data_IF_538369586596
#
_entry.id   IF_538369586596
#
_cell.length_a   1.000
_cell.length_b   1.000
_cell.length_c   1.000
_cell.angle_alpha   90.00
_cell.angle_beta   90.00
_cell.angle_gamma   90.00
#
_symmetry.space_group_name_H-M   'P 1'
#
loop_
_entity.id
_entity.type
_entity.pdbx_description
1 polymer ?
#
# COMPACT_ATOMS: atom_id res chain seq x y z
N UNK A 1 24.64 0.77 -17.67
CA UNK A 1 24.95 -0.36 -18.41
C UNK A 1 26.26 0.13 -19.38
N UNK A 2 27.40 -0.61 -19.64
CA UNK A 2 28.74 -0.39 -20.05
C UNK A 2 28.74 0.35 -21.12
N UNK A 3 27.32 0.42 -22.06
CA UNK A 3 27.30 0.27 -23.39
C UNK A 3 26.87 2.36 -23.10
N UNK A 4 26.42 2.46 -22.13
CA UNK A 4 25.94 4.02 -21.73
C UNK A 4 24.17 4.07 -22.37
N UNK A 5 23.29 2.96 -22.75
CA UNK A 5 22.44 2.56 -23.07
C UNK A 5 21.11 2.71 -21.99
N UNK A 6 20.18 3.49 -22.19
CA UNK A 6 19.34 3.76 -21.47
C UNK A 6 18.13 2.59 -21.65
N UNK A 7 18.03 2.22 -20.69
CA UNK A 7 17.06 0.71 -20.44
C UNK A 7 15.91 1.31 -20.00
N UNK A 8 15.40 2.31 -19.65
CA UNK A 8 14.24 2.88 -18.94
C UNK A 8 13.83 4.26 -18.30
N UNK A 9 13.02 4.90 -18.64
CA UNK A 9 12.58 6.14 -17.77
C UNK A 9 11.84 6.15 -16.81
N UNK A 10 11.59 7.13 -15.84
CA UNK A 10 10.79 7.43 -14.98
C UNK A 10 9.99 8.88 -14.42
N UNK A 11 9.50 9.01 -14.18
CA UNK A 11 9.09 10.41 -13.53
C UNK A 11 8.41 10.21 -12.43
N UNK A 12 7.87 11.58 -11.71
CA UNK A 12 7.74 11.60 -10.40
C UNK A 12 6.11 11.90 -10.61
N UNK A 13 5.46 10.93 -9.22
CA UNK A 13 4.19 10.95 -9.49
C UNK A 13 3.32 11.77 -8.16
N UNK A 14 4.20 11.90 -7.07
CA UNK A 14 3.70 12.78 -6.05
C UNK A 14 5.23 13.21 -5.28
N UNK A 15 5.02 14.70 -4.94
CA UNK A 15 6.01 15.13 -4.12
C UNK A 15 7.36 14.16 -4.09
N UNK A 16 7.99 14.56 -5.24
CA UNK A 16 9.47 14.14 -5.92
C UNK A 16 9.55 12.51 -5.57
N UNK A 17 8.79 11.73 -5.69
CA UNK A 17 8.72 10.25 -5.57
C UNK A 17 8.01 9.35 -6.57
N UNK A 18 8.46 8.79 -7.44
CA UNK A 18 8.13 7.94 -8.07
C UNK A 18 8.32 6.31 -8.07
N UNK A 19 7.57 5.36 -8.95
CA UNK A 19 8.41 4.00 -9.02
C UNK A 19 8.49 3.82 -10.55
N UNK A 20 9.91 2.31 -10.78
CA UNK A 20 9.72 2.22 -12.04
C UNK A 20 10.00 0.58 -11.59
N UNK A 21 10.06 0.21 -12.78
CA UNK A 21 10.32 -1.10 -12.86
C UNK A 21 11.60 -1.86 -13.87
N UNK A 22 12.13 -2.40 -13.40
CA UNK A 22 13.18 -2.75 -14.64
C UNK A 22 13.96 -3.83 -14.42
N UNK A 23 14.22 -4.70 -15.63
CA UNK A 23 15.36 -5.92 -15.52
C UNK A 23 16.42 -5.82 -15.68
N UNK A 24 17.62 -5.80 -14.50
CA UNK A 24 19.05 -5.64 -14.86
C UNK A 24 19.70 -6.22 -15.96
N UNK A 25 20.38 -5.95 -16.76
CA UNK A 25 20.82 -6.38 -17.81
C UNK A 25 22.50 -6.59 -18.18
N UNK A 26 23.19 -6.50 -16.71
CA UNK A 26 24.12 -7.23 -16.41
C UNK A 26 24.79 -7.90 -15.03
N UNK A 27 26.29 -8.06 -14.27
CA UNK A 27 26.38 -7.94 -13.67
C UNK A 27 26.76 -7.51 -12.81
N UNK A 28 27.30 -5.74 -13.53
CA UNK A 28 27.54 -4.02 -12.88
C UNK A 28 26.09 -3.42 -12.66
N UNK A 29 26.14 -3.05 -11.36
CA UNK A 29 24.70 -2.16 -11.00
C UNK A 29 25.35 -0.83 -12.16
N UNK A 30 23.48 -0.95 -12.32
CA UNK A 30 22.88 0.02 -13.40
C UNK A 30 22.92 1.42 -12.93
N UNK A 31 23.02 2.39 -13.32
CA UNK A 31 22.93 3.51 -12.62
C UNK A 31 21.30 4.56 -13.01
N UNK A 32 20.35 4.94 -12.00
CA UNK A 32 19.90 6.20 -12.17
C UNK A 32 20.55 7.64 -12.75
N UNK A 33 19.51 7.97 -13.73
CA UNK A 33 20.25 9.45 -13.82
C UNK A 33 19.06 10.59 -13.89
N UNK A 34 19.09 11.58 -12.84
CA UNK A 34 18.20 12.26 -12.67
C UNK A 34 18.95 13.59 -13.05
N UNK A 35 17.97 14.56 -13.67
CA UNK A 35 18.21 15.80 -14.22
C UNK A 35 17.32 17.08 -13.18
N UNK A 36 17.61 17.78 -12.55
CA UNK A 36 16.96 18.53 -11.60
C UNK A 36 17.85 20.22 -11.74
N UNK A 37 17.32 20.98 -12.18
CA UNK A 37 17.65 22.35 -12.40
C UNK A 37 18.89 22.68 -13.42
N UNK A 38 18.66 21.78 -14.20
CA UNK A 38 19.87 21.86 -15.54
C UNK A 38 21.30 21.08 -14.92
N UNK A 39 21.23 20.73 -13.62
CA UNK A 39 22.08 19.35 -13.33
C UNK A 39 21.78 18.08 -13.64
N UNK A 40 22.66 17.22 -13.66
CA UNK A 40 22.73 15.75 -13.98
C UNK A 40 23.02 15.26 -12.47
N UNK A 41 22.24 14.37 -11.60
CA UNK A 41 22.83 13.65 -10.39
C UNK A 41 22.59 12.24 -11.03
N UNK A 42 23.34 11.29 -10.49
CA UNK A 42 23.66 10.04 -11.00
C UNK A 42 23.85 9.27 -8.99
N UNK A 43 22.93 7.99 -9.38
CA UNK A 43 23.33 6.92 -8.19
C UNK A 43 22.79 6.09 -8.70
N UNK A 44 24.00 4.98 -7.76
CA UNK A 44 24.05 3.50 -8.10
C UNK A 44 22.58 2.91 -8.01
N UNK A 45 22.24 1.99 -8.45
CA UNK A 45 20.84 0.89 -8.25
C UNK A 45 21.85 -0.03 -7.83
N UNK A 46 20.66 -1.10 -6.69
CA UNK A 46 21.21 -2.09 -6.13
C UNK A 46 21.74 -3.06 -7.19
N UNK A 47 22.85 -3.64 -6.68
CA UNK A 47 23.51 -5.03 -7.33
C UNK A 47 23.11 -5.69 -7.70
N UNK A 48 23.07 -6.74 -8.89
CA UNK A 48 21.73 -8.04 -9.03
C UNK A 48 22.22 -9.10 -8.25
N UNK A 49 21.21 -9.45 -7.86
CA UNK A 49 21.33 -10.92 -6.92
C UNK A 49 21.77 -12.02 -8.57
N UNK A 50 22.66 -13.19 -8.13
CA UNK A 50 22.78 -14.14 -9.13
C UNK A 50 21.54 -15.25 -8.89
N UNK A 51 20.81 -15.29 -8.06
CA UNK A 51 19.75 -16.22 -7.02
C UNK A 51 18.66 -15.32 -6.61
N UNK A 52 17.48 -15.58 -6.95
CA UNK A 52 16.31 -14.48 -6.44
C UNK A 52 14.69 -15.15 -6.73
N UNK A 53 14.00 -14.59 -6.07
CA UNK A 53 13.04 -14.68 -6.80
C UNK A 53 12.06 -12.84 -6.57
N UNK A 54 11.09 -12.79 -7.41
CA UNK A 54 10.46 -11.41 -7.43
C UNK A 54 8.93 -12.02 -7.36
N UNK A 55 8.55 -11.08 -5.93
CA UNK A 55 6.90 -11.19 -5.87
C UNK A 55 6.68 -9.90 -6.17
N UNK A 56 5.71 -9.85 -7.42
CA UNK A 56 4.86 -8.89 -8.10
C UNK A 56 3.46 -8.80 -7.26
N UNK A 57 3.38 -7.45 -6.96
CA UNK A 57 1.91 -7.59 -6.42
C UNK A 57 1.23 -6.17 -7.16
N UNK A 58 0.07 -6.66 -7.97
CA UNK A 58 -1.20 -5.29 -8.38
C UNK A 58 -1.70 -5.19 -7.44
N UNK A 59 -2.25 -4.55 -6.51
CA UNK A 59 -3.60 -3.84 -5.97
C UNK A 59 -4.25 -2.46 -6.41
N UNK A 60 -3.67 -1.98 -7.90
CA UNK A 60 -4.49 -1.08 -8.03
C UNK A 60 -5.33 -1.50 -9.43
N UNK A 61 -5.19 -1.97 -9.86
CA UNK A 61 -5.79 -2.76 -11.37
C UNK A 61 -7.26 -2.88 -11.06
N UNK A 62 -7.58 -3.53 -9.87
CA UNK A 62 -8.59 -4.50 -9.76
C UNK A 62 -9.33 -3.83 -8.30
N UNK A 63 -10.73 -3.01 -8.23
CA UNK A 63 -11.45 -3.11 -6.85
C UNK A 63 -11.15 -4.19 -5.85
N UNK A 64 -11.63 -5.47 -6.57
CA UNK A 64 -12.07 -6.70 -5.78
C UNK A 64 -11.30 -7.45 -5.52
N UNK A 65 -9.83 -7.49 -5.88
CA UNK A 65 -9.01 -8.51 -6.67
C UNK A 65 -7.46 -8.05 -6.47
N UNK A 66 -6.13 -9.11 -5.82
CA UNK A 66 -4.98 -8.66 -6.09
C UNK A 66 -4.18 -9.25 -6.74
N UNK A 67 -3.66 -8.75 -7.72
CA UNK A 67 -3.06 -9.74 -8.79
C UNK A 67 -1.38 -9.88 -8.05
N UNK A 68 -1.34 -11.25 -8.24
CA UNK A 68 0.05 -11.18 -7.25
C UNK A 68 0.58 -12.79 -8.55
N UNK A 69 2.14 -11.96 -8.93
CA UNK A 69 3.04 -12.92 -9.58
C UNK A 69 4.13 -12.96 -8.88
N UNK A 70 4.61 -14.78 -8.33
CA UNK A 70 6.09 -14.85 -8.58
C UNK A 70 6.77 -15.18 -9.40
N UNK A 71 8.05 -15.24 -9.87
CA UNK A 71 8.90 -15.29 -10.63
C UNK A 71 10.53 -15.62 -9.79
N UNK A 72 11.09 -16.49 -10.06
CA UNK A 72 12.68 -16.95 -10.40
C UNK A 72 13.39 -16.96 -11.26
N UNK A 73 14.76 -16.64 -10.91
CA UNK A 73 15.69 -17.01 -11.74
C UNK A 73 16.34 -18.07 -12.16
N UNK A 74 16.68 -18.54 -13.22
CA UNK A 74 16.87 -19.89 -13.65
C UNK A 74 18.13 -20.77 -12.85
N UNK A 75 19.00 -19.62 -11.53
CA UNK A 75 20.07 -20.33 -10.68
C UNK A 75 19.20 -20.62 -9.33
N UNK A 76 18.41 -20.22 -9.64
CA UNK A 76 17.57 -20.13 -8.18
C UNK A 76 17.15 -22.23 -7.94
N UNK A 77 17.36 -22.47 -6.65
CA UNK A 77 17.41 -24.12 -6.98
C UNK A 77 15.85 -24.34 -6.34
N UNK A 78 15.01 -24.16 -5.04
CA UNK A 78 13.67 -24.54 -4.83
C UNK A 78 12.94 -23.67 -6.04
N UNK A 79 11.88 -25.00 -6.45
CA UNK A 79 10.89 -24.35 -7.11
C UNK A 79 9.56 -24.37 -5.79
N UNK A 80 9.49 -25.07 -4.98
CA UNK A 80 8.45 -24.83 -3.79
C UNK A 80 8.22 -23.49 -2.97
N UNK A 81 7.78 -22.92 -2.88
CA UNK A 81 7.47 -22.10 -1.66
C UNK A 81 5.93 -21.80 -0.99
N UNK A 82 5.71 -21.14 -0.31
CA UNK A 82 4.82 -20.54 0.64
C UNK A 82 4.34 -19.29 0.30
N UNK A 83 2.93 -19.25 0.22
CA UNK A 83 2.58 -17.43 0.37
C UNK A 83 1.73 -17.53 1.72
N UNK A 84 1.55 -16.37 1.89
CA UNK A 84 0.68 -16.59 3.05
C UNK A 84 0.19 -14.78 3.43
N UNK A 85 -1.13 -14.79 3.41
CA UNK A 85 -1.64 -13.10 3.21
C UNK A 85 -2.28 -12.85 4.76
N UNK A 86 -1.73 -11.95 5.36
CA UNK A 86 -1.65 -11.56 6.77
C UNK A 86 -2.49 -10.34 7.05
N UNK A 87 -3.47 -10.06 7.66
CA UNK A 87 -3.59 -8.44 8.05
C UNK A 87 -4.15 -8.67 9.57
N UNK A 88 -3.59 -7.48 10.26
CA UNK A 88 -4.27 -7.44 12.13
C UNK A 88 -3.59 -8.62 12.37
N UNK A 89 -2.49 -9.38 12.24
CA UNK A 89 -1.81 -10.74 12.70
C UNK A 89 -2.84 -11.21 12.56
N UNK A 90 -3.87 -11.87 11.29
CA UNK A 90 -4.58 -12.88 10.90
C UNK A 90 -4.23 -13.29 9.69
N UNK A 91 -4.29 -14.89 9.43
CA UNK A 91 -3.74 -15.10 8.38
C UNK A 91 -5.17 -14.99 7.77
N UNK A 92 -5.10 -14.73 6.87
CA UNK A 92 -6.55 -14.23 5.62
C UNK A 92 -6.58 -15.77 4.78
N UNK A 93 -5.08 -15.72 4.15
CA UNK A 93 -5.05 -16.81 3.04
C UNK A 93 -3.79 -17.69 3.22
N UNK A 94 -3.52 -18.87 2.66
CA UNK A 94 -2.12 -19.38 2.24
C UNK A 94 -2.24 -20.11 1.24
N UNK A 95 -1.60 -20.19 0.31
CA UNK A 95 -1.26 -21.18 -0.68
C UNK A 95 0.38 -21.51 -0.95
N UNK A 96 0.47 -22.65 -1.69
CA UNK A 96 1.82 -23.49 -2.29
C UNK A 96 1.89 -22.98 -3.21
N UNK A 97 2.93 -22.67 -3.80
CA UNK A 97 3.05 -22.02 -5.66
C UNK A 97 4.47 -23.02 -5.68
N UNK A 98 4.20 -23.83 -6.96
CA UNK A 98 5.44 -24.40 -7.34
C UNK A 98 6.48 -23.27 -8.89
N UNK A 99 7.22 -22.52 -8.32
CA UNK A 99 7.67 -21.85 -9.34
C UNK A 99 8.71 -21.94 -10.12
N UNK A 100 7.85 -22.29 -11.42
CA UNK A 100 9.11 -22.81 -13.13
C UNK A 100 10.10 -21.58 -12.95
N UNK A 101 10.96 -22.52 -13.92
CA UNK A 101 12.44 -21.73 -14.12
C UNK A 101 11.90 -20.93 -15.59
N UNK A 102 11.92 -19.47 -15.42
CA UNK A 102 11.73 -18.62 -16.30
C UNK A 102 9.88 -17.89 -16.76
N UNK A 103 9.41 -18.79 -15.95
CA UNK A 103 8.29 -18.73 -15.93
C UNK A 103 7.25 -18.57 -14.63
N UNK A 104 6.88 -17.79 -14.48
CA UNK A 104 6.06 -15.93 -13.61
C UNK A 104 4.40 -17.38 -13.61
N UNK A 105 4.23 -17.62 -12.25
CA UNK A 105 3.10 -18.31 -11.56
C UNK A 105 2.62 -16.95 -11.08
N UNK A 106 1.02 -16.60 -12.24
CA UNK A 106 0.24 -15.72 -11.28
C UNK A 106 -1.01 -16.14 -11.09
N UNK A 107 -1.56 -15.26 -10.34
CA UNK A 107 -3.09 -15.38 -10.15
C UNK A 107 -3.32 -14.07 -9.21
N UNK A 108 -5.08 -14.61 -9.15
CA UNK A 108 -5.82 -13.79 -8.29
C UNK A 108 -6.53 -13.77 -6.51
N UNK A 109 -5.73 -13.41 -6.33
CA UNK A 109 -6.61 -12.78 -4.48
C UNK A 109 -7.86 -11.88 -4.31
N UNK A 110 -9.32 -12.62 -4.23
CA UNK A 110 -10.36 -11.89 -4.01
C UNK A 110 -9.67 -11.10 -2.83
N UNK A 111 -10.00 -10.06 -2.73
CA UNK A 111 -10.07 -9.20 -1.72
C UNK A 111 -11.72 -8.32 -0.95
N UNK A 112 -12.64 -8.92 -1.56
CA UNK A 112 -13.85 -8.26 -1.08
C UNK A 112 -14.43 -8.94 0.46
N UNK A 113 -13.60 -9.61 1.16
CA UNK A 113 -13.90 -10.05 2.37
C UNK A 113 -12.93 -9.95 3.62
N UNK A 114 -11.93 -9.00 2.59
CA UNK A 114 -10.87 -8.43 3.43
C UNK A 114 -11.36 -7.23 4.51
N UNK A 115 -10.79 -6.78 5.18
CA UNK A 115 -10.97 -5.89 6.18
C UNK A 115 -9.86 -4.70 5.35
N UNK A 116 -10.36 -3.34 5.36
CA UNK A 116 -9.72 -2.14 5.31
C UNK A 116 -7.99 -2.41 6.43
N UNK A 117 -7.42 -1.61 5.79
CA UNK A 117 -6.34 -1.59 6.41
C UNK A 117 -5.17 -1.87 5.51
N UNK A 118 -4.13 -2.12 5.37
CA UNK A 118 -2.96 -2.83 5.65
C UNK A 118 -2.64 -4.53 5.94
N UNK A 119 -2.41 -5.00 4.70
CA UNK A 119 -2.22 -6.33 3.74
C UNK A 119 -0.73 -6.90 3.77
N UNK A 120 -0.01 -7.83 4.67
CA UNK A 120 0.57 -8.29 4.43
C UNK A 120 1.20 -9.42 3.41
N UNK A 121 1.56 -9.42 2.11
CA UNK A 121 1.88 -10.37 1.64
C UNK A 121 3.37 -11.08 1.87
N UNK A 122 3.42 -12.34 2.24
CA UNK A 122 4.71 -13.04 2.89
C UNK A 122 5.23 -13.99 2.06
N UNK A 123 6.20 -13.91 1.18
CA UNK A 123 6.16 -15.40 0.82
C UNK A 123 7.63 -15.98 1.11
N UNK A 124 7.65 -17.33 1.53
CA UNK A 124 8.39 -18.63 2.53
C UNK A 124 8.81 -19.27 1.72
N UNK A 125 9.78 -19.75 2.21
CA UNK A 125 10.44 -21.75 1.19
C UNK A 125 9.89 -22.51 2.29
N UNK A 126 10.49 -23.68 1.59
CA UNK A 126 10.45 -25.11 2.69
C UNK A 126 10.54 -25.15 3.80
N UNK A 127 11.52 -24.17 4.34
CA UNK A 127 12.62 -23.74 5.92
C UNK A 127 11.64 -23.07 6.86
N UNK A 128 10.49 -22.01 6.08
CA UNK A 128 10.07 -21.65 6.89
C UNK A 128 10.70 -19.54 6.82
N UNK A 129 12.03 -19.77 5.66
CA UNK A 129 12.53 -18.21 5.76
C UNK A 129 11.49 -17.76 4.59
N UNK A 130 11.77 -16.61 5.38
CA UNK A 130 10.88 -14.88 4.35
C UNK A 130 11.77 -14.63 3.45
N UNK A 131 11.17 -15.05 2.36
CA UNK A 131 12.30 -14.50 0.84
C UNK A 131 11.42 -13.03 0.31
N UNK A 132 10.64 -12.67 0.61
CA UNK A 132 10.15 -11.28 -0.16
C UNK A 132 8.57 -11.43 0.67
N UNK A 133 8.40 -10.01 1.19
CA UNK A 133 7.28 -9.35 1.46
C UNK A 133 6.68 -8.34 0.87
N UNK A 134 5.45 -7.73 0.50
CA UNK A 134 5.03 -6.66 0.23
C UNK A 134 3.85 -6.13 1.37
N UNK A 135 3.90 -5.20 1.30
CA UNK A 135 2.92 -4.35 1.76
C UNK A 135 1.72 -3.66 1.39
N UNK A 136 0.33 -4.23 0.94
CA UNK A 136 -0.62 -3.41 0.04
C UNK A 136 -1.78 -2.81 0.94
N UNK A 137 -2.20 -1.54 0.70
CA UNK A 137 -3.33 -1.04 1.46
C UNK A 137 -4.51 -1.33 0.39
N UNK A 138 -5.78 -1.95 1.31
CA UNK A 138 -7.16 -2.29 1.00
C UNK A 138 -8.27 -1.31 1.85
N UNK A 139 -8.81 -0.95 0.64
CA UNK A 139 -9.63 0.15 0.85
C UNK A 139 -10.72 -0.58 0.34
N UNK A 140 -11.92 -0.01 1.56
CA UNK A 140 -12.92 0.09 1.09
C UNK A 140 -14.09 1.21 1.38
N UNK A 141 -15.21 1.09 0.75
CA UNK A 141 -16.32 2.64 0.69
C UNK A 141 -16.31 2.98 2.21
N UNK A 142 -16.54 4.04 2.28
CA UNK A 142 -17.23 4.26 3.55
C UNK A 142 -18.33 3.33 4.29
N UNK A 143 -18.26 3.08 5.42
CA UNK A 143 -19.63 2.41 5.81
C UNK A 143 -20.43 3.12 6.69
N UNK A 144 -20.40 4.02 6.71
CA UNK A 144 -20.88 5.41 7.98
C UNK A 144 -20.84 6.19 7.07
N UNK A 145 -22.10 7.17 6.83
CA UNK A 145 -22.38 8.48 6.36
C UNK A 145 -22.32 9.69 8.24
N UNK A 146 -21.59 10.19 8.54
CA UNK A 146 -22.32 11.16 9.53
C UNK A 146 -22.48 12.44 8.98
N UNK A 147 -23.67 12.77 9.37
CA UNK A 147 -24.66 14.66 9.03
C UNK A 147 -24.04 15.03 10.68
N UNK A 148 -23.82 15.76 10.34
CA UNK A 148 -24.09 17.21 11.26
C UNK A 148 -24.71 18.33 11.64
N UNK A 149 -25.87 18.69 12.06
CA UNK A 149 -26.24 19.87 11.71
C UNK A 149 -26.38 20.65 12.88
N UNK A 150 -25.89 21.95 12.80
CA UNK A 150 -26.13 22.72 14.25
C UNK A 150 -27.33 23.59 13.58
N UNK A 151 -28.04 24.17 14.88
CA UNK A 151 -29.39 24.27 15.57
C UNK A 151 -29.70 26.08 14.68
N UNK A 152 -28.71 26.72 14.61
CA UNK A 152 -28.39 28.03 13.84
C UNK A 152 -27.66 28.57 12.74
N UNK A 153 -27.41 29.44 12.04
CA UNK A 153 -26.49 29.47 11.01
C UNK A 153 -25.60 30.28 11.43
N UNK A 154 -25.44 31.20 12.42
CA UNK A 154 -24.25 31.84 13.67
C UNK A 154 -24.93 31.75 15.13
N UNK A 155 -24.17 32.20 15.87
CA UNK A 155 -24.33 32.03 17.48
C UNK A 155 -23.17 33.34 18.30
N UNK A 156 -23.76 33.96 18.89
CA UNK A 156 -23.07 34.82 19.90
C UNK A 156 -22.16 34.36 20.64
N UNK A 157 -21.20 35.34 21.19
CA UNK A 157 -20.10 34.75 22.06
C UNK A 157 -20.67 34.18 23.27
N UNK A 158 -20.16 33.15 23.56
CA UNK A 158 -20.97 32.31 25.02
C UNK A 158 -21.86 32.16 24.58
N UNK A 159 -22.95 32.27 23.75
CA UNK A 159 -24.41 31.15 22.88
C UNK A 159 -23.76 29.99 23.18
N UNK A 160 -24.91 29.13 23.89
CA UNK A 160 -24.78 27.67 23.58
C UNK A 160 -24.95 27.06 22.20
N UNK A 161 -24.40 26.02 21.61
CA UNK A 161 -24.12 25.88 20.47
C UNK A 161 -24.93 24.53 20.77
N UNK A 162 -26.02 23.42 19.73
CA UNK A 162 -26.42 22.26 20.24
C UNK A 162 -25.92 21.98 18.92
N UNK A 163 -25.33 20.80 18.67
CA UNK A 163 -25.36 19.99 16.98
C UNK A 163 -25.76 18.65 17.02
N UNK A 164 -26.66 18.14 15.86
CA UNK A 164 -27.10 17.07 16.15
C UNK A 164 -26.37 15.94 15.34
N UNK A 165 -26.39 14.66 15.12
CA UNK A 165 -25.34 13.97 14.81
C UNK A 165 -26.15 12.88 14.13
N UNK A 166 -26.15 12.56 13.20
CA UNK A 166 -27.01 11.44 12.28
C UNK A 166 -25.94 10.80 11.79
N UNK A 167 -25.92 9.20 12.03
CA UNK A 167 -25.15 8.51 11.91
C UNK A 167 -25.99 7.45 10.80
N UNK A 168 -25.49 7.04 9.54
CA UNK A 168 -25.92 5.85 8.75
C UNK A 168 -25.37 5.09 8.06
N UNK A 169 -25.81 3.77 7.83
CA UNK A 169 -25.15 2.70 7.08
C UNK A 169 -24.90 3.17 5.66
N UNK A 170 -24.83 2.22 4.70
CA UNK A 170 -24.43 2.59 3.33
C UNK A 170 -26.00 2.41 2.26
N UNK A 171 -26.59 1.64 3.09
CA UNK A 171 -28.11 1.65 2.94
C UNK A 171 -29.34 2.68 3.13
N UNK A 172 -29.09 3.71 4.47
CA UNK A 172 -29.51 4.83 4.67
C UNK A 172 -29.78 4.73 6.33
N UNK A 173 -30.05 2.90 6.61
CA UNK A 173 -30.40 2.99 8.40
C UNK A 173 -29.77 4.00 8.65
N UNK A 174 -30.02 4.38 10.07
CA UNK A 174 -29.28 4.83 11.28
C UNK A 174 -28.78 3.84 12.19
N UNK A 175 -27.64 4.05 12.17
CA UNK A 175 -26.71 3.53 12.81
C UNK A 175 -26.28 3.92 14.39
N UNK A 176 -26.46 2.80 15.81
CA UNK A 176 -25.54 3.35 16.52
C UNK A 176 -23.89 3.08 16.78
N UNK A 177 -23.10 3.90 16.85
CA UNK A 177 -21.73 4.06 16.84
C UNK A 177 -20.95 4.90 17.53
N UNK A 178 -20.35 4.68 18.32
CA UNK A 178 -19.05 5.06 19.30
C UNK A 178 -18.52 6.27 18.30
N UNK A 179 -18.54 7.69 18.85
CA UNK A 179 -18.34 8.67 17.91
C UNK A 179 -17.05 9.45 19.16
N UNK A 180 -15.73 10.24 18.11
CA UNK A 180 -15.08 10.95 18.82
C UNK A 180 -15.61 12.32 18.30
N UNK A 181 -15.59 13.21 19.16
CA UNK A 181 -15.56 14.54 18.90
C UNK A 181 -14.90 16.00 19.39
N UNK A 182 -14.24 16.42 18.31
CA UNK A 182 -12.95 17.51 18.90
C UNK A 182 -13.94 18.62 18.18
N UNK A 183 -13.60 19.85 19.10
CA UNK A 183 -13.96 21.30 18.96
C UNK A 183 -13.01 21.94 19.06
N UNK A 184 -12.25 23.15 17.98
CA UNK A 184 -11.65 23.80 18.13
C UNK A 184 -11.79 25.05 17.62
N UNK A 185 -11.16 26.05 18.02
CA UNK A 185 -10.80 27.90 17.44
C UNK A 185 -10.71 27.45 15.53
N UNK A 186 -11.48 28.33 14.91
CA UNK A 186 -11.32 28.70 13.79
C UNK A 186 -10.76 28.88 13.33
N UNK A 187 -9.82 29.97 13.91
CA UNK A 187 -9.03 30.96 13.61
C UNK A 187 -7.62 30.45 13.22
N UNK A 188 -7.33 29.44 13.60
CA UNK A 188 -6.12 28.52 13.19
C UNK A 188 -6.23 27.40 12.42
N UNK A 189 -6.40 27.37 10.79
CA UNK A 189 -6.54 26.29 9.80
C UNK A 189 -5.25 25.67 10.00
N UNK A 190 -5.36 24.45 10.94
CA UNK A 190 -3.69 23.70 10.87
C UNK A 190 -4.23 22.36 9.92
N UNK A 191 -3.71 23.02 8.71
CA UNK A 191 -3.51 21.41 7.77
C UNK A 191 -2.90 20.23 8.47
N UNK A 192 -3.96 19.74 9.04
CA UNK A 192 -3.84 18.19 9.79
C UNK A 192 -3.54 17.03 8.38
N UNK A 193 -2.65 16.94 7.82
CA UNK A 193 -2.53 15.56 6.76
C UNK A 193 -2.81 14.14 7.53
N UNK A 194 -2.87 14.67 8.76
CA UNK A 194 -3.14 12.97 9.71
C UNK A 194 -4.52 13.26 10.32
N UNK A 195 -5.31 12.13 9.91
CA UNK A 195 -6.66 11.73 10.19
C UNK A 195 -6.45 10.74 11.35
N UNK A 196 -7.63 9.96 11.99
CA UNK A 196 -7.71 9.39 12.86
C UNK A 196 -7.78 7.88 11.62
N UNK A 197 -8.50 8.34 10.60
CA UNK A 197 -8.49 6.78 9.62
C UNK A 197 -7.21 6.26 8.67
N UNK A 198 -6.42 7.66 9.03
CA UNK A 198 -4.88 7.29 8.29
C UNK A 198 -4.16 6.59 9.61
N UNK A 199 -4.23 6.73 10.59
CA UNK A 199 -3.68 6.43 11.94
C UNK A 199 -4.55 4.90 12.16
N UNK A 200 -5.58 4.56 12.25
CA UNK A 200 -6.07 3.41 12.62
C UNK A 200 -5.54 2.58 11.37
N UNK A 201 -5.58 2.87 10.02
CA UNK A 201 -5.47 2.00 8.88
C UNK A 201 -4.50 1.68 8.35
N UNK A 202 -3.41 2.62 8.41
CA UNK A 202 -2.31 2.49 8.09
C UNK A 202 -1.14 2.95 8.88
N UNK A 203 -1.35 3.57 9.66
CA UNK A 203 -0.06 3.71 10.88
C UNK A 203 0.24 2.41 11.79
N UNK A 204 -1.39 2.88 12.29
CA UNK A 204 -1.07 2.02 13.13
C UNK A 204 -0.12 0.05 12.66
N UNK A 205 -0.35 -0.41 11.49
CA UNK A 205 0.30 -1.50 10.92
C UNK A 205 1.66 -1.64 10.55
N UNK A 206 1.57 0.02 10.14
CA UNK A 206 3.21 -0.05 9.72
C UNK A 206 4.30 0.05 10.61
N UNK A 207 4.72 -0.57 11.31
CA UNK A 207 5.67 -0.55 12.40
C UNK A 207 6.76 0.50 11.73
N UNK A 208 7.03 1.45 12.35
CA UNK A 208 7.90 2.31 11.82
C UNK A 208 9.65 2.16 12.32
N UNK A 209 10.11 2.94 11.35
CA UNK A 209 11.31 3.40 10.74
C UNK A 209 11.92 4.39 11.66
#
# INVERSE_FOLDING_TARGET
NRRKEEIGHFATIHEGRGVFTYIPTGEDADKAEVELGGKKYRFDLPEVCSQGYVLHVDNLTSEDSIAVSVQKNTYTPSNLLGLAVIAHGKLLNSCLLNVGKNTPVSFKLDKSEWTPGVVQLVLFDTAGQIIADRLVFTRKPELLAVDVRKSKESYQPFERVTLDFSVRDTTGNPVSAPMSVSIRDGWEEVESRHSMLVDLLLMSEIKGY
#
